data_IF_533061026676
#
_entry.id   IF_533061026676
#
_cell.length_a   1.000
_cell.length_b   1.000
_cell.length_c   1.000
_cell.angle_alpha   90.00
_cell.angle_beta   90.00
_cell.angle_gamma   90.00
#
_symmetry.space_group_name_H-M   'P 1'
#
loop_
_entity.id
_entity.type
_entity.pdbx_description
1 polymer ?
#
# COMPACT_ATOMS: atom_id res chain seq x y z
N UNK A 1 -42.93 -41.79 14.84
CA UNK A 1 -42.85 -40.00 14.89
C UNK A 1 -42.66 -39.58 13.14
N UNK A 2 -41.89 -40.31 12.44
CA UNK A 2 -41.15 -40.00 11.10
C UNK A 2 -42.69 -39.97 10.46
N UNK A 3 -43.87 -40.70 10.20
CA UNK A 3 -44.50 -40.94 9.26
C UNK A 3 -45.87 -39.46 9.10
N UNK A 4 -45.74 -39.38 10.83
CA UNK A 4 -46.41 -38.16 10.73
C UNK A 4 -45.87 -36.93 10.33
N UNK A 5 -45.08 -37.08 10.95
CA UNK A 5 -44.07 -35.52 10.15
C UNK A 5 -44.49 -35.66 8.65
N UNK A 6 -44.37 -37.04 7.71
CA UNK A 6 -44.46 -36.86 6.07
C UNK A 6 -45.75 -36.54 5.73
N UNK A 7 -46.55 -37.11 6.61
CA UNK A 7 -48.34 -37.08 5.99
C UNK A 7 -48.60 -35.40 6.52
N UNK A 8 -47.53 -34.36 7.64
CA UNK A 8 -48.16 -33.36 7.55
C UNK A 8 -47.44 -32.02 6.48
N UNK A 9 -46.20 -32.65 5.72
CA UNK A 9 -45.65 -32.16 4.90
C UNK A 9 -46.46 -32.06 3.63
N UNK A 10 -47.00 -33.44 3.62
CA UNK A 10 -47.33 -33.90 2.15
C UNK A 10 -49.01 -33.58 2.30
N UNK A 11 -49.71 -32.72 3.24
CA UNK A 11 -50.79 -32.45 3.46
C UNK A 11 -51.51 -30.51 3.35
N UNK A 12 -49.89 -30.08 3.59
CA UNK A 12 -49.42 -28.74 4.26
C UNK A 12 -48.58 -28.29 3.08
N UNK A 13 -47.95 -28.55 1.62
CA UNK A 13 -46.71 -28.01 1.41
C UNK A 13 -46.53 -26.80 1.25
N UNK A 14 -47.70 -25.81 0.96
CA UNK A 14 -47.06 -24.37 0.39
C UNK A 14 -46.71 -23.50 1.72
N UNK A 15 -47.68 -24.04 3.14
CA UNK A 15 -47.21 -23.59 4.41
C UNK A 15 -46.12 -23.85 4.60
N UNK A 16 -45.60 -25.37 4.58
CA UNK A 16 -44.02 -25.78 5.02
C UNK A 16 -43.10 -24.85 4.31
N UNK A 17 -43.57 -24.50 2.56
CA UNK A 17 -41.88 -24.24 2.05
C UNK A 17 -42.00 -22.34 2.34
N UNK A 18 -43.55 -21.96 3.09
CA UNK A 18 -43.38 -20.57 2.79
C UNK A 18 -42.50 -20.77 4.56
N UNK A 19 -42.67 -21.47 5.35
CA UNK A 19 -41.93 -21.16 6.75
C UNK A 19 -40.41 -21.56 6.43
N UNK A 20 -39.84 -22.43 5.58
CA UNK A 20 -38.79 -22.61 5.08
C UNK A 20 -38.29 -21.49 4.57
N UNK A 21 -38.53 -21.09 3.25
CA UNK A 21 -38.72 -19.42 2.93
C UNK A 21 -37.97 -18.60 3.83
N UNK A 22 -39.16 -18.00 4.88
CA UNK A 22 -39.14 -17.22 5.90
C UNK A 22 -37.86 -17.50 6.72
N UNK A 23 -37.47 -18.97 7.08
CA UNK A 23 -36.36 -19.52 7.76
C UNK A 23 -35.24 -18.81 6.88
N UNK A 24 -35.20 -19.39 5.68
CA UNK A 24 -33.86 -19.06 4.56
C UNK A 24 -33.28 -17.47 4.87
N UNK A 25 -34.45 -16.36 4.80
CA UNK A 25 -34.69 -14.82 4.59
C UNK A 25 -33.94 -14.66 5.67
N UNK A 26 -34.68 -15.38 7.05
CA UNK A 26 -33.94 -14.99 8.44
C UNK A 26 -32.72 -15.16 8.39
N UNK A 27 -32.73 -16.03 8.02
CA UNK A 27 -31.08 -16.31 8.51
C UNK A 27 -30.25 -16.24 7.21
N UNK A 28 -30.26 -15.25 6.20
CA UNK A 28 -30.22 -14.11 5.04
C UNK A 28 -29.62 -12.92 5.71
N UNK A 29 -30.32 -12.89 6.80
CA UNK A 29 -30.51 -11.33 7.08
C UNK A 29 -28.77 -11.37 7.66
N UNK A 30 -28.29 -12.78 9.13
CA UNK A 30 -26.74 -12.08 8.82
C UNK A 30 -25.73 -11.87 8.26
N UNK A 31 -26.08 -12.16 6.56
CA UNK A 31 -24.95 -11.64 5.36
C UNK A 31 -24.85 -10.21 5.20
N UNK A 32 -25.58 -9.72 6.15
CA UNK A 32 -25.44 -8.05 5.73
C UNK A 32 -24.44 -7.06 6.62
N UNK A 33 -24.15 -8.83 7.46
CA UNK A 33 -22.61 -8.09 8.80
C UNK A 33 -21.48 -9.36 8.05
N UNK A 34 -21.70 -9.34 7.10
CA UNK A 34 -20.06 -9.98 6.26
C UNK A 34 -19.36 -8.97 6.41
N UNK A 35 -18.19 -8.84 7.05
CA UNK A 35 -17.16 -7.93 6.79
C UNK A 35 -15.71 -9.18 6.00
N UNK A 36 -15.25 -7.98 4.83
CA UNK A 36 -13.93 -8.91 4.52
C UNK A 36 -12.92 -8.68 5.49
N UNK A 37 -12.46 -9.37 6.16
CA UNK A 37 -11.09 -9.00 7.10
C UNK A 37 -10.13 -9.99 6.20
N UNK A 38 -8.94 -8.10 5.95
CA UNK A 38 -7.83 -8.58 5.04
C UNK A 38 -6.21 -8.42 6.14
N UNK A 39 -6.57 -8.97 7.30
CA UNK A 39 -5.64 -8.48 8.24
C UNK A 39 -4.88 -9.92 8.64
N UNK A 40 -4.29 -10.40 8.31
CA UNK A 40 -3.73 -11.49 9.11
C UNK A 40 -3.72 -11.79 10.40
N UNK A 41 -3.84 -11.01 11.26
CA UNK A 41 -4.03 -11.03 12.84
C UNK A 41 -5.68 -11.84 13.25
N UNK A 42 -6.60 -11.94 12.07
CA UNK A 42 -7.66 -13.09 12.35
C UNK A 42 -7.72 -14.65 12.40
N UNK A 43 -5.99 -14.59 12.08
CA UNK A 43 -5.60 -16.65 12.17
C UNK A 43 -5.04 -16.31 13.65
N UNK A 44 -5.01 -15.39 14.46
CA UNK A 44 -4.21 -15.27 15.96
C UNK A 44 -5.24 -15.67 16.78
N UNK A 45 -4.90 -16.47 18.20
CA UNK A 45 -6.34 -16.18 19.17
C UNK A 45 -5.89 -14.67 20.04
N UNK A 46 -7.08 -14.02 20.58
CA UNK A 46 -6.56 -13.01 21.00
C UNK A 46 -5.30 -13.18 22.41
N UNK A 47 -5.27 -14.18 23.14
CA UNK A 47 -4.33 -14.59 23.99
C UNK A 47 -2.45 -14.98 23.62
N UNK A 48 -2.63 -14.54 22.14
CA UNK A 48 -1.27 -15.14 21.73
C UNK A 48 -0.54 -14.48 22.17
N UNK A 49 0.61 -14.32 22.58
CA UNK A 49 1.87 -13.96 23.58
C UNK A 49 2.45 -12.88 21.77
N UNK A 50 2.88 -13.83 21.29
CA UNK A 50 3.65 -13.47 20.14
C UNK A 50 2.70 -11.87 19.07
N UNK A 51 1.73 -12.22 19.35
CA UNK A 51 0.72 -10.57 18.59
C UNK A 51 0.93 -9.77 19.38
N UNK A 52 0.60 -9.99 20.91
CA UNK A 52 0.35 -9.00 21.84
C UNK A 52 1.99 -8.03 21.57
N UNK A 53 3.45 -8.83 22.04
CA UNK A 53 4.55 -8.60 21.87
C UNK A 53 4.65 -7.63 20.23
N UNK A 54 4.41 -8.36 19.52
CA UNK A 54 4.21 -7.20 18.01
C UNK A 54 3.05 -6.22 17.92
N UNK A 55 2.67 -6.34 18.46
CA UNK A 55 1.32 -5.02 18.62
C UNK A 55 1.78 -3.82 19.46
N UNK A 56 2.54 -4.67 21.08
CA UNK A 56 3.25 -3.22 21.81
C UNK A 56 4.62 -3.12 20.73
N UNK A 57 5.36 -3.55 20.38
CA UNK A 57 6.19 -3.04 19.59
C UNK A 57 5.53 -2.27 18.19
N UNK A 58 4.59 -2.11 17.76
CA UNK A 58 4.28 -1.41 16.88
C UNK A 58 2.92 0.18 17.36
N UNK A 59 3.28 -0.07 18.96
CA UNK A 59 2.46 1.11 19.54
C UNK A 59 3.88 2.21 20.10
N UNK A 60 4.94 1.61 20.22
CA UNK A 60 6.46 2.11 20.61
C UNK A 60 7.31 3.01 19.62
N UNK A 61 7.29 2.13 18.65
CA UNK A 61 7.89 2.55 17.77
C UNK A 61 7.02 2.54 16.28
N UNK A 62 7.74 3.25 15.09
CA UNK A 62 6.29 3.62 13.95
C UNK A 62 5.88 1.99 13.25
N UNK A 63 4.68 1.85 12.82
CA UNK A 63 3.98 0.87 12.51
C UNK A 63 5.03 0.96 10.71
N UNK A 64 5.06 -0.65 10.26
CA UNK A 64 5.75 -0.86 9.21
C UNK A 64 4.76 -0.93 8.10
N UNK A 65 3.68 -0.41 7.89
CA UNK A 65 2.41 -0.28 7.40
C UNK A 65 2.59 1.04 6.07
N UNK A 66 3.00 0.51 5.07
CA UNK A 66 3.59 1.41 3.86
C UNK A 66 2.82 1.65 2.51
N UNK A 67 2.17 2.50 2.06
CA UNK A 67 1.58 2.58 0.49
C UNK A 67 2.88 2.67 0.00
N UNK A 68 2.49 2.55 -1.03
CA UNK A 68 3.64 2.73 -2.67
C UNK A 68 2.79 2.81 -3.72
N UNK A 69 3.61 3.80 -4.30
CA UNK A 69 3.21 4.09 -5.65
C UNK A 69 3.95 4.02 -6.45
N UNK A 70 3.75 3.05 -7.56
CA UNK A 70 4.58 2.33 -8.80
C UNK A 70 4.40 2.76 -9.64
N UNK A 71 5.29 4.32 -10.46
CA UNK A 71 5.33 4.96 -11.52
C UNK A 71 5.82 4.82 -12.57
N UNK A 72 5.34 3.81 -13.34
CA UNK A 72 6.05 3.76 -15.30
C UNK A 72 6.30 4.57 -16.19
N UNK A 73 7.31 5.09 -16.43
CA UNK A 73 6.61 6.31 -17.71
C UNK A 73 6.59 5.12 -18.90
N UNK A 74 5.73 6.20 -19.96
CA UNK A 74 5.58 4.95 -21.04
C UNK A 74 6.81 5.00 -22.08
N UNK A 75 7.70 5.39 -22.08
CA UNK A 75 8.75 5.63 -22.93
C UNK A 75 9.69 4.56 -21.82
N UNK A 76 9.74 4.53 -20.70
CA UNK A 76 10.58 3.65 -20.28
C UNK A 76 11.98 4.14 -19.61
N UNK A 77 11.73 5.43 -19.33
CA UNK A 77 12.45 6.79 -18.91
C UNK A 77 12.48 7.58 -18.32
N UNK A 78 12.67 7.18 -16.26
CA UNK A 78 12.60 8.02 -15.41
C UNK A 78 12.84 9.47 -15.42
N UNK A 79 14.65 9.78 -16.08
CA UNK A 79 15.40 10.79 -15.76
C UNK A 79 15.07 11.49 -16.90
N UNK A 80 13.77 12.51 -16.86
CA UNK A 80 13.51 13.51 -17.51
C UNK A 80 12.88 14.36 -16.82
N UNK A 81 13.03 15.66 -17.44
CA UNK A 81 12.66 16.94 -16.55
C UNK A 81 10.90 17.20 -16.34
N UNK A 82 10.82 16.54 -17.12
CA UNK A 82 8.64 16.71 -17.05
C UNK A 82 8.60 15.16 -15.82
N UNK A 83 9.35 14.04 -16.10
CA UNK A 83 8.66 13.00 -15.42
C UNK A 83 9.25 13.34 -13.58
N UNK A 84 10.40 13.90 -13.71
CA UNK A 84 10.70 14.15 -12.46
C UNK A 84 10.35 15.44 -11.56
N UNK A 85 9.59 15.66 -12.40
CA UNK A 85 8.41 17.31 -11.76
C UNK A 85 6.89 16.85 -11.28
N UNK A 86 6.68 15.61 -12.13
CA UNK A 86 5.54 15.16 -11.68
C UNK A 86 5.79 14.18 -10.27
N UNK A 87 7.00 13.66 -10.14
CA UNK A 87 7.74 12.83 -9.09
C UNK A 87 7.74 13.74 -7.78
N UNK A 88 8.04 15.42 -7.96
CA UNK A 88 8.35 16.04 -7.08
C UNK A 88 6.87 16.43 -6.41
N UNK A 89 5.95 16.62 -7.55
CA UNK A 89 4.56 16.68 -7.23
C UNK A 89 4.18 15.43 -6.23
N UNK A 90 3.95 14.65 -7.20
CA UNK A 90 2.91 13.65 -6.48
C UNK A 90 3.78 12.99 -4.87
N UNK A 91 5.46 13.38 -4.55
CA UNK A 91 5.86 13.25 -3.49
C UNK A 91 5.75 14.58 -2.24
N UNK A 92 5.24 16.04 -2.70
CA UNK A 92 5.00 16.58 -2.36
C UNK A 92 3.11 16.63 -1.56
N UNK A 93 2.76 16.15 -3.02
CA UNK A 93 0.94 15.25 -2.15
C UNK A 93 1.15 14.61 -1.40
N UNK A 94 1.81 13.64 -1.38
CA UNK A 94 1.74 12.35 -0.32
C UNK A 94 1.70 12.80 0.81
N UNK A 95 2.73 13.92 1.07
CA UNK A 95 2.67 14.07 2.56
C UNK A 95 0.98 14.61 3.01
N UNK A 96 -0.02 14.96 2.08
CA UNK A 96 -1.07 15.14 2.48
C UNK A 96 -2.13 13.92 2.74
N UNK A 97 -1.54 12.47 2.51
CA UNK A 97 -1.99 11.09 3.00
C UNK A 97 -1.88 11.12 4.57
N UNK A 98 -3.21 11.11 4.93
CA UNK A 98 -3.87 10.99 6.71
C UNK A 98 -3.04 9.80 6.93
N UNK A 99 -2.00 10.04 8.37
CA UNK A 99 -1.18 9.28 9.44
C UNK A 99 -0.11 9.45 8.34
N UNK A 100 0.68 9.72 7.26
CA UNK A 100 1.68 9.58 6.90
C UNK A 100 2.87 10.58 8.04
N UNK A 101 4.03 9.76 8.35
CA UNK A 101 4.51 9.90 9.09
C UNK A 101 6.28 10.66 7.89
N UNK A 102 6.01 10.00 7.04
CA UNK A 102 7.14 10.20 6.35
C UNK A 102 7.17 9.56 4.71
N UNK A 103 7.51 10.41 3.44
CA UNK A 103 7.13 10.27 2.26
C UNK A 103 8.67 9.74 1.93
N UNK A 104 9.06 9.07 1.18
CA UNK A 104 10.46 8.69 0.37
C UNK A 104 10.35 8.38 -1.19
N UNK A 105 10.82 9.53 -2.03
CA UNK A 105 10.86 9.53 -3.26
C UNK A 105 12.48 9.20 -4.35
N UNK A 106 12.51 9.19 -5.15
CA UNK A 106 14.12 9.62 -6.11
C UNK A 106 14.35 10.83 -5.90
N UNK A 107 13.01 11.51 -5.84
CA UNK A 107 13.20 13.14 -5.90
C UNK A 107 13.94 13.55 -4.26
N UNK A 108 13.60 13.72 -3.33
CA UNK A 108 13.46 14.23 -2.14
C UNK A 108 14.92 12.95 -1.59
N UNK A 109 15.45 12.06 -1.96
CA UNK A 109 16.69 11.11 -1.60
C UNK A 109 17.63 12.43 -0.92
N UNK A 110 18.13 12.49 -0.13
CA UNK A 110 19.28 13.25 0.88
C UNK A 110 20.58 12.69 -0.22
N UNK A 111 21.03 13.62 -0.98
CA UNK A 111 22.42 13.51 -1.50
C UNK A 111 23.21 14.15 -0.97
N UNK A 112 24.60 13.73 -0.56
CA UNK A 112 25.27 14.24 -0.05
C UNK A 112 26.57 14.37 -0.51
N UNK A 113 27.69 15.20 -1.26
CA UNK A 113 28.76 15.61 -2.17
C UNK A 113 29.83 16.49 -1.22
N UNK A 114 30.92 16.57 -1.64
CA UNK A 114 31.81 18.10 -1.63
C UNK A 114 31.62 18.61 -2.71
N UNK A 115 32.14 19.59 -2.44
CA UNK A 115 32.24 20.68 -3.41
C UNK A 115 33.50 21.79 -2.70
N UNK A 116 34.63 21.55 -3.29
CA UNK A 116 35.66 22.48 -2.46
C UNK A 116 35.78 21.89 -1.01
N UNK A 117 35.94 22.66 0.06
CA UNK A 117 36.01 22.48 1.09
C UNK A 117 34.51 22.37 1.93
N UNK A 118 33.66 22.67 0.83
CA UNK A 118 31.91 22.50 1.89
C UNK A 118 31.78 20.92 1.65
N UNK A 119 30.60 20.60 2.48
CA UNK A 119 29.85 19.60 2.22
C UNK A 119 28.22 20.13 2.31
N UNK A 120 27.95 19.99 1.03
CA UNK A 120 26.71 19.95 0.76
C UNK A 120 25.78 18.59 0.59
N UNK A 121 24.91 18.63 1.61
CA UNK A 121 23.38 17.52 1.76
C UNK A 121 21.72 18.20 1.27
N UNK A 122 21.77 17.54 -0.12
CA UNK A 122 20.21 18.16 -0.57
C UNK A 122 19.23 17.01 -0.94
N UNK A 123 18.39 17.53 -1.56
CA UNK A 123 17.51 16.40 -2.18
C UNK A 123 17.95 16.18 -3.44
N UNK A 124 18.24 14.85 -4.26
CA UNK A 124 19.29 14.50 -5.43
C UNK A 124 18.26 15.09 -6.47
N UNK A 125 16.98 15.45 -6.46
CA UNK A 125 16.34 16.78 -7.45
C UNK A 125 15.72 17.91 -6.42
N UNK A 126 16.72 18.42 -6.27
CA UNK A 126 16.36 19.74 -5.42
C UNK A 126 15.41 20.61 -6.42
N UNK A 127 15.65 20.61 -7.95
CA UNK A 127 15.08 21.80 -8.47
C UNK A 127 14.86 20.64 -10.19
N UNK A 128 13.63 21.07 -10.64
CA UNK A 128 13.43 20.24 -11.89
C UNK A 128 13.24 21.50 -13.17
N UNK A 129 13.67 22.79 -12.67
CA UNK A 129 13.61 23.76 -14.08
C UNK A 129 15.14 23.62 -14.49
N UNK A 130 15.02 23.95 -16.08
CA UNK A 130 16.61 23.76 -16.35
C UNK A 130 17.52 22.86 -16.97
N UNK A 131 16.60 21.67 -16.54
CA UNK A 131 17.72 20.21 -16.08
C UNK A 131 18.27 20.09 -17.82
N UNK A 132 19.68 20.20 -17.80
CA UNK A 132 20.18 19.41 -18.45
C UNK A 132 20.45 18.28 -18.38
N UNK A 133 20.67 17.87 -19.97
CA UNK A 133 21.12 16.53 -20.57
C UNK A 133 22.35 15.46 -19.31
N UNK A 134 23.03 16.63 -19.55
CA UNK A 134 24.09 16.21 -18.29
C UNK A 134 23.45 16.27 -17.02
N UNK A 135 22.75 16.87 -16.61
CA UNK A 135 22.03 16.72 -15.14
C UNK A 135 21.47 15.84 -15.01
N UNK A 136 20.64 15.30 -15.63
CA UNK A 136 19.72 13.81 -15.85
C UNK A 136 20.20 12.91 -15.61
N UNK A 137 21.81 13.02 -16.46
CA UNK A 137 22.27 11.92 -16.51
C UNK A 137 23.19 11.65 -15.46
N UNK A 138 23.87 12.51 -14.68
CA UNK A 138 24.30 12.41 -13.23
C UNK A 138 23.49 12.41 -12.28
N UNK A 139 21.87 12.42 -12.39
CA UNK A 139 21.18 12.07 -11.38
C UNK A 139 20.23 10.52 -11.38
N UNK A 140 20.71 10.14 -12.79
CA UNK A 140 20.55 8.84 -12.96
C UNK A 140 21.79 7.99 -12.51
N UNK A 141 22.70 8.50 -12.74
CA UNK A 141 23.68 7.71 -12.54
C UNK A 141 23.76 7.55 -11.17
N UNK A 142 23.53 8.54 -10.05
CA UNK A 142 23.72 8.26 -8.83
C UNK A 142 22.23 7.26 -8.32
N UNK A 143 20.93 7.42 -8.86
CA UNK A 143 20.17 6.83 -8.30
C UNK A 143 20.28 5.45 -8.55
N UNK A 144 20.86 4.98 -9.57
CA UNK A 144 20.56 3.50 -10.34
C UNK A 144 22.19 3.07 -9.57
N UNK A 145 22.84 3.86 -9.15
CA UNK A 145 24.27 3.43 -8.07
C UNK A 145 24.18 3.19 -6.31
N UNK A 146 23.52 3.90 -6.25
CA UNK A 146 22.51 4.52 -5.15
C UNK A 146 22.05 3.03 -4.54
N UNK A 147 22.99 2.11 -3.42
CA UNK A 147 22.16 1.19 -2.51
C UNK A 147 20.52 1.37 -1.94
N UNK A 148 20.81 2.30 -1.74
CA UNK A 148 19.66 2.84 -0.74
C UNK A 148 18.31 2.69 -1.60
N UNK A 149 18.41 3.44 -3.22
CA UNK A 149 17.63 3.46 -3.79
C UNK A 149 17.22 2.57 -4.73
N UNK A 150 18.26 1.59 -5.61
CA UNK A 150 18.22 0.31 -6.36
C UNK A 150 17.43 -1.08 -5.58
N UNK A 151 16.72 -1.38 -6.67
CA UNK A 151 15.60 -2.55 -6.01
C UNK A 151 15.13 -1.98 -5.06
N UNK A 152 14.88 -0.69 -4.04
CA UNK A 152 14.14 -0.54 -2.93
C UNK A 152 13.14 1.23 -4.02
N UNK A 153 13.57 1.49 -4.52
CA UNK A 153 12.45 3.15 -5.30
C UNK A 153 12.81 3.04 -6.59
N UNK A 154 13.96 2.54 -7.22
CA UNK A 154 14.11 2.52 -8.33
C UNK A 154 15.06 1.09 -8.76
N UNK A 155 14.59 1.01 -10.20
CA UNK A 155 14.98 -0.30 -11.19
C UNK A 155 16.07 -0.10 -11.82
N UNK A 156 17.21 -1.21 -11.74
CA UNK A 156 18.74 -1.29 -12.00
C UNK A 156 18.85 -0.30 -13.08
N UNK A 157 17.72 -0.68 -14.00
CA UNK A 157 18.22 -0.02 -15.29
C UNK A 157 17.67 1.65 -15.36
N UNK A 158 16.89 2.03 -14.19
CA UNK A 158 16.46 3.32 -14.19
C UNK A 158 15.05 3.62 -14.97
N UNK A 159 14.42 2.44 -15.51
CA UNK A 159 13.31 2.34 -16.24
C UNK A 159 11.59 2.34 -15.20
N UNK A 160 11.80 2.56 -14.30
CA UNK A 160 10.85 2.03 -13.23
C UNK A 160 11.57 2.77 -11.85
#
# INVERSE_FOLDING_TARGET
MRDKLYNFVGKNPFWVILVCITFMVLAGTGAQKLEFKNDYRVFFSEENPQLTAFESMQKVYNKSDNVSFVVVPKDGNVFTAEHLAALKVLTKESWQVPYSTRVDSVTNFQYTYAEEDDMIVEDLVMSTKNLTSEKLEKIKQIAISEPLLVNKIISQTGHV
#
